data_IF_069089317302
#
_entry.id   IF_069089317302
#
_cell.length_a   1.000
_cell.length_b   1.000
_cell.length_c   1.000
_cell.angle_alpha   90.00
_cell.angle_beta   90.00
_cell.angle_gamma   90.00
#
_symmetry.space_group_name_H-M   'P 1'
#
loop_
_entity.id
_entity.type
_entity.pdbx_description
1 polymer ?
#
# COMPACT_ATOMS: atom_id res chain seq x y z
N UNK A 1 5.27 -12.23 45.42
CA UNK A 1 5.20 -11.34 44.26
C UNK A 1 4.76 -10.80 43.06
N UNK A 2 3.55 -10.64 43.19
CA UNK A 2 2.50 -10.62 42.51
C UNK A 2 2.86 -9.61 40.98
N UNK A 3 3.32 -9.23 40.42
CA UNK A 3 3.74 -8.58 39.27
C UNK A 3 3.83 -9.01 37.98
N UNK A 4 3.71 -10.07 37.84
CA UNK A 4 3.42 -10.98 36.65
C UNK A 4 2.08 -11.17 36.08
N UNK A 5 1.44 -10.49 36.38
CA UNK A 5 0.33 -10.55 35.18
C UNK A 5 0.55 -9.66 34.29
N UNK A 6 1.15 -10.89 33.10
CA UNK A 6 1.27 -10.67 31.97
C UNK A 6 -0.04 -10.78 31.07
N UNK A 7 -0.75 -9.79 31.71
CA UNK A 7 -1.91 -9.26 30.98
C UNK A 7 -1.68 -9.28 29.32
N UNK A 8 -3.07 -9.49 28.58
CA UNK A 8 -2.58 -10.10 26.90
C UNK A 8 -2.48 -9.39 26.10
N UNK A 9 -1.32 -8.35 25.95
CA UNK A 9 -0.53 -7.52 25.10
C UNK A 9 -0.73 -8.35 23.65
N UNK A 10 -0.69 -9.36 23.46
CA UNK A 10 -0.55 -10.18 22.21
C UNK A 10 -1.82 -10.53 21.72
N UNK A 11 -2.77 -10.47 22.51
CA UNK A 11 -4.32 -11.05 22.26
C UNK A 11 -5.04 -9.29 21.69
N UNK A 12 -4.41 -8.17 22.57
CA UNK A 12 -4.99 -7.00 22.33
C UNK A 12 -4.35 -6.69 20.77
N UNK A 13 -3.01 -7.08 20.36
CA UNK A 13 -2.35 -6.69 19.31
C UNK A 13 -3.18 -6.96 17.60
N UNK A 14 -2.78 -8.61 18.59
CA UNK A 14 -3.82 -9.52 17.43
C UNK A 14 -5.22 -8.99 17.32
N UNK A 15 -5.89 -8.53 17.70
CA UNK A 15 -7.63 -7.95 18.09
C UNK A 15 -7.62 -6.65 17.45
N UNK A 16 -6.22 -5.67 17.59
CA UNK A 16 -5.77 -4.39 16.67
C UNK A 16 -5.54 -4.84 15.35
N UNK A 17 -4.95 -5.89 14.92
CA UNK A 17 -4.47 -5.89 13.77
C UNK A 17 -5.19 -6.72 12.89
N UNK A 18 -6.28 -7.60 13.27
CA UNK A 18 -7.43 -8.12 12.54
C UNK A 18 -8.32 -7.00 12.20
N UNK A 19 -8.80 -5.80 13.32
CA UNK A 19 -9.65 -4.97 12.42
C UNK A 19 -9.07 -4.24 11.74
N UNK A 20 -7.94 -3.85 11.65
CA UNK A 20 -7.53 -2.68 11.03
C UNK A 20 -6.87 -3.18 9.38
N UNK A 21 -7.02 -4.19 9.51
CA UNK A 21 -6.83 -5.43 8.00
C UNK A 21 -8.40 -5.82 7.26
N UNK A 22 -9.19 -5.99 8.27
CA UNK A 22 -10.43 -6.12 7.80
C UNK A 22 -11.08 -5.15 6.82
N UNK A 23 -11.00 -3.77 8.09
CA UNK A 23 -11.62 -1.93 7.53
C UNK A 23 -10.01 -1.71 6.29
N UNK A 24 -9.23 -1.60 6.15
CA UNK A 24 -8.54 -1.20 5.25
C UNK A 24 -8.74 -1.26 3.81
N UNK A 25 -9.24 -2.70 3.31
CA UNK A 25 -9.21 -2.73 2.19
C UNK A 25 -10.59 -2.41 1.85
N UNK A 26 -11.73 -2.49 2.59
CA UNK A 26 -12.99 -1.47 2.25
C UNK A 26 -13.40 -0.34 2.25
N UNK A 27 -12.11 0.70 2.87
CA UNK A 27 -11.60 1.80 2.31
C UNK A 27 -10.92 2.14 1.35
N UNK A 28 -9.85 1.70 1.05
CA UNK A 28 -9.40 1.30 -0.43
C UNK A 28 -9.67 1.24 -1.90
N UNK A 29 -10.36 0.05 -1.78
CA UNK A 29 -10.95 -0.29 -2.79
C UNK A 29 -11.72 0.24 -3.61
N UNK A 30 -12.16 0.84 -3.05
CA UNK A 30 -13.51 2.40 -3.77
C UNK A 30 -12.86 3.56 -4.89
N UNK A 31 -11.09 3.57 -4.33
CA UNK A 31 -10.58 4.45 -4.79
C UNK A 31 -10.22 4.46 -6.59
N UNK A 32 -10.89 4.69 -7.45
CA UNK A 32 -10.37 4.97 -8.77
C UNK A 32 -9.45 5.78 -9.24
N UNK A 33 -8.25 5.74 -9.77
CA UNK A 33 -7.14 6.53 -9.90
C UNK A 33 -7.84 7.55 -11.08
N UNK A 34 -7.29 8.63 -10.84
CA UNK A 34 -8.09 9.86 -11.93
C UNK A 34 -7.54 9.50 -13.38
N UNK A 35 -6.38 9.00 -13.31
CA UNK A 35 -5.87 8.96 -14.80
C UNK A 35 -5.55 7.09 -14.96
N UNK A 36 -6.04 6.50 -16.06
CA UNK A 36 -5.33 5.08 -16.31
C UNK A 36 -4.01 4.99 -16.30
N UNK A 37 -3.50 4.17 -15.75
CA UNK A 37 -1.99 3.66 -15.49
C UNK A 37 -1.91 3.34 -16.72
N UNK A 38 -1.49 4.36 -18.12
CA UNK A 38 -0.80 4.25 -19.04
C UNK A 38 -0.20 3.26 -19.10
N UNK A 39 -0.27 1.98 -20.11
CA UNK A 39 1.04 0.78 -19.97
C UNK A 39 1.78 2.07 -21.25
N UNK A 40 2.71 2.13 -20.99
CA UNK A 40 4.32 2.72 -21.67
C UNK A 40 4.59 1.55 -22.55
N UNK A 41 3.78 0.56 -23.23
CA UNK A 41 4.04 -0.51 -24.51
C UNK A 41 4.06 0.32 -25.40
N UNK A 42 4.63 1.09 -25.69
CA UNK A 42 5.24 2.12 -27.21
C UNK A 42 6.61 2.24 -26.74
N UNK A 43 7.35 0.98 -27.57
CA UNK A 43 8.98 1.37 -27.22
C UNK A 43 9.78 2.61 -27.64
N UNK A 44 9.62 3.11 -26.26
CA UNK A 44 10.45 4.51 -25.93
C UNK A 44 11.76 4.69 -27.49
N UNK A 45 10.79 5.00 -28.64
CA UNK A 45 11.61 5.05 -30.15
C UNK A 45 12.38 7.04 -29.40
N UNK A 46 13.25 6.44 -28.78
CA UNK A 46 14.76 7.66 -28.47
C UNK A 46 14.66 7.52 -29.50
N UNK A 47 13.83 8.71 -30.07
CA UNK A 47 14.51 9.42 -31.33
C UNK A 47 15.58 10.10 -30.50
N UNK A 48 16.89 9.76 -30.93
CA UNK A 48 17.84 10.36 -30.22
C UNK A 48 17.82 11.83 -30.98
N UNK A 49 17.88 13.13 -30.16
CA UNK A 49 17.92 13.94 -30.54
C UNK A 49 19.29 14.22 -30.92
N UNK A 50 19.92 14.62 -31.88
CA UNK A 50 20.59 14.67 -32.74
C UNK A 50 20.98 16.65 -32.74
N UNK A 51 21.34 17.30 -31.59
CA UNK A 51 21.58 18.35 -31.21
C UNK A 51 22.42 19.22 -32.14
N UNK A 52 22.12 19.79 -33.29
CA UNK A 52 22.43 20.23 -33.97
C UNK A 52 22.79 21.86 -33.64
N UNK A 53 23.99 21.57 -32.79
CA UNK A 53 24.47 23.17 -32.86
C UNK A 53 26.12 22.45 -33.19
#
# INVERSE_FOLDING_TARGET
MPQLCTDPWYSILLCSWTIFLIFSPMKILPHQPLNDPTSQSSALKTNIWHWTW
#
